data_IF_303187894810
#
_entry.id   IF_303187894810
#
_cell.length_a   1.000
_cell.length_b   1.000
_cell.length_c   1.000
_cell.angle_alpha   90.00
_cell.angle_beta   90.00
_cell.angle_gamma   90.00
#
_symmetry.space_group_name_H-M   'P 1'
#
loop_
_entity.id
_entity.type
_entity.pdbx_description
1 polymer ?
#
# COMPACT_ATOMS: atom_id res chain seq x y z
N UNK A 1 -72.61 -12.08 -66.04
CA UNK A 1 -71.35 -12.53 -65.63
C UNK A 1 -70.70 -11.21 -66.02
N UNK A 2 -70.52 -10.28 -65.17
CA UNK A 2 -69.36 -10.33 -64.91
C UNK A 2 -68.56 -9.28 -63.64
N UNK A 3 -68.21 -10.34 -62.48
CA UNK A 3 -67.74 -9.65 -60.89
C UNK A 3 -66.90 -8.56 -60.79
N UNK A 4 -67.06 -8.09 -59.74
CA UNK A 4 -66.18 -6.67 -59.28
C UNK A 4 -64.22 -6.92 -59.48
N UNK A 5 -63.29 -6.48 -59.63
CA UNK A 5 -62.76 -5.95 -58.18
C UNK A 5 -62.40 -4.01 -58.33
N UNK A 6 -63.17 -3.80 -57.29
CA UNK A 6 -61.81 -2.52 -57.13
C UNK A 6 -61.82 -1.97 -55.43
N UNK A 7 -62.21 -2.86 -54.17
CA UNK A 7 -62.26 -1.99 -53.05
C UNK A 7 -61.16 -2.92 -52.36
N UNK A 8 -59.92 -4.23 -53.15
CA UNK A 8 -59.34 -4.86 -52.28
C UNK A 8 -58.04 -4.73 -52.14
N UNK A 9 -57.26 -3.52 -53.62
CA UNK A 9 -56.21 -3.25 -53.46
C UNK A 9 -55.86 -1.76 -52.93
N UNK A 10 -56.38 -0.84 -52.36
CA UNK A 10 -56.14 0.09 -51.54
C UNK A 10 -56.28 -0.54 -49.76
N UNK A 11 -57.01 -1.39 -49.56
CA UNK A 11 -57.37 -1.84 -47.84
C UNK A 11 -55.37 -2.62 -47.80
N UNK A 12 -55.53 -3.26 -48.79
CA UNK A 12 -54.44 -3.89 -48.81
C UNK A 12 -53.01 -3.51 -48.50
N UNK A 13 -52.66 -2.43 -49.12
CA UNK A 13 -51.52 -1.43 -49.12
C UNK A 13 -51.59 -0.90 -47.88
N UNK A 14 -52.40 -0.35 -47.68
CA UNK A 14 -52.64 0.16 -46.18
C UNK A 14 -51.93 -0.78 -45.16
N UNK A 15 -52.51 -2.19 -45.07
CA UNK A 15 -52.14 -3.12 -43.87
C UNK A 15 -50.61 -3.04 -44.08
N UNK A 16 -50.10 -3.66 -45.52
CA UNK A 16 -48.58 -3.80 -45.41
C UNK A 16 -47.52 -2.79 -45.05
N UNK A 17 -48.09 -1.41 -45.17
CA UNK A 17 -47.13 0.35 -44.89
C UNK A 17 -47.17 -0.05 -43.47
N UNK A 18 -47.94 -0.40 -43.02
CA UNK A 18 -48.02 0.13 -41.11
C UNK A 18 -47.44 -1.18 -40.58
N UNK A 19 -47.46 -2.64 -41.37
CA UNK A 19 -47.07 -3.52 -40.46
C UNK A 19 -45.54 -3.26 -40.92
N UNK A 20 -44.89 -2.84 -42.30
CA UNK A 20 -43.51 -2.49 -42.53
C UNK A 20 -43.11 -1.52 -41.65
N UNK A 21 -43.87 -0.16 -41.39
CA UNK A 21 -43.03 0.63 -39.65
C UNK A 21 -43.27 -0.10 -38.82
N UNK A 22 -44.26 -0.46 -38.10
CA UNK A 22 -43.60 -1.54 -37.37
C UNK A 22 -42.60 -2.36 -37.01
N UNK A 23 -41.89 -3.05 -37.73
CA UNK A 23 -40.96 -4.26 -37.84
C UNK A 23 -39.97 -3.12 -38.15
N UNK A 24 -40.12 -1.90 -38.55
CA UNK A 24 -38.54 -1.75 -38.84
C UNK A 24 -38.28 -0.37 -37.18
N UNK A 25 -39.69 -0.41 -36.64
CA UNK A 25 -39.63 0.18 -35.38
C UNK A 25 -39.04 -0.27 -34.64
N UNK A 26 -39.47 -2.06 -34.59
CA UNK A 26 -39.01 -2.75 -33.56
C UNK A 26 -37.52 -3.26 -34.09
N UNK A 27 -36.82 -3.13 -35.35
CA UNK A 27 -35.39 -3.66 -35.20
C UNK A 27 -34.68 -2.39 -34.73
N UNK A 28 -35.33 -1.03 -34.65
CA UNK A 28 -34.52 -0.36 -33.93
C UNK A 28 -34.38 0.14 -32.54
N UNK A 29 -35.43 -0.91 -32.30
CA UNK A 29 -35.80 -0.71 -30.26
C UNK A 29 -34.37 -1.84 -30.10
N UNK A 30 -34.24 -3.06 -31.03
CA UNK A 30 -33.76 -4.06 -30.91
C UNK A 30 -32.27 -3.88 -30.99
N UNK A 31 -31.67 -2.70 -31.64
CA UNK A 31 -30.67 -2.35 -31.46
C UNK A 31 -30.16 -1.32 -30.75
N UNK A 32 -30.95 -0.39 -30.51
CA UNK A 32 -30.43 0.24 -29.02
C UNK A 32 -30.83 -0.60 -27.77
N UNK A 33 -31.43 -1.49 -27.93
CA UNK A 33 -31.24 -2.55 -26.42
C UNK A 33 -29.50 -3.41 -26.21
N UNK A 34 -29.35 -3.56 -27.57
CA UNK A 34 -27.85 -4.70 -27.78
C UNK A 34 -26.67 -3.35 -26.98
N UNK A 35 -26.93 -2.23 -28.18
CA UNK A 35 -25.93 -1.07 -27.54
C UNK A 35 -26.03 -0.53 -26.30
N UNK A 36 -26.87 -0.40 -25.83
CA UNK A 36 -27.46 0.23 -23.96
C UNK A 36 -26.97 -1.47 -23.57
N UNK A 37 -27.21 -2.32 -23.33
CA UNK A 37 -26.60 -3.73 -23.06
C UNK A 37 -24.93 -3.64 -23.02
N UNK A 38 -24.03 -3.75 -24.32
CA UNK A 38 -23.10 -3.43 -24.39
C UNK A 38 -22.45 -2.06 -23.20
N UNK A 39 -23.34 -1.15 -23.75
CA UNK A 39 -22.65 0.18 -22.82
C UNK A 39 -22.60 0.09 -20.89
N UNK A 40 -23.34 -0.55 -20.95
CA UNK A 40 -23.89 -1.06 -19.21
C UNK A 40 -22.68 -2.08 -18.73
N UNK A 41 -22.43 -3.49 -19.67
CA UNK A 41 -21.41 -4.01 -19.54
C UNK A 41 -20.24 -3.45 -19.89
N UNK A 42 -19.46 -2.90 -20.69
CA UNK A 42 -18.29 -2.11 -20.50
C UNK A 42 -18.47 -1.39 -19.46
N UNK A 43 -18.98 -0.62 -19.15
CA UNK A 43 -18.97 0.88 -18.56
C UNK A 43 -18.56 0.38 -17.02
N UNK A 44 -19.29 -1.19 -16.62
CA UNK A 44 -19.79 -1.72 -15.05
C UNK A 44 -17.74 -2.00 -15.01
N UNK A 45 -17.48 -2.74 -15.77
CA UNK A 45 -15.93 -3.49 -15.66
C UNK A 45 -14.63 -1.95 -15.34
N UNK A 46 -14.84 -1.68 -15.67
CA UNK A 46 -13.83 -0.40 -15.48
C UNK A 46 -14.09 0.10 -14.10
N UNK A 47 -14.96 0.80 -14.12
CA UNK A 47 -15.41 0.93 -12.26
C UNK A 47 -14.95 0.10 -11.59
N UNK A 48 -15.31 -1.60 -11.40
CA UNK A 48 -14.56 -2.29 -10.23
C UNK A 48 -13.11 -2.21 -10.12
N UNK A 49 -12.53 -1.93 -11.47
CA UNK A 49 -10.79 -2.43 -11.21
C UNK A 49 -10.53 -0.83 -11.17
N UNK A 50 -10.66 0.28 -10.45
CA UNK A 50 -10.21 1.52 -9.81
C UNK A 50 -10.62 1.60 -8.40
N UNK A 51 -11.74 0.66 -7.94
CA UNK A 51 -12.34 0.51 -6.84
C UNK A 51 -10.98 -0.28 -5.78
N UNK A 52 -10.24 -1.43 -6.17
CA UNK A 52 -9.27 -2.19 -5.57
C UNK A 52 -7.90 -1.33 -6.02
N UNK A 53 -7.53 -0.51 -6.90
CA UNK A 53 -6.61 -0.04 -6.87
C UNK A 53 -6.59 0.87 -5.30
N UNK A 54 -7.26 1.76 -5.40
CA UNK A 54 -7.52 2.79 -4.48
C UNK A 54 -7.55 2.76 -2.93
N UNK A 55 -8.29 1.20 -3.21
CA UNK A 55 -8.30 0.25 -1.49
C UNK A 55 -6.99 -0.14 -1.13
N UNK A 56 -6.33 -0.59 -2.49
CA UNK A 56 -4.90 -1.03 -1.79
C UNK A 56 -3.96 -0.13 -1.40
N UNK A 57 -4.13 1.20 -2.64
CA UNK A 57 -3.35 2.17 -2.02
C UNK A 57 -3.63 2.95 -0.54
N UNK A 58 -4.63 2.81 -0.35
CA UNK A 58 -5.50 3.22 1.26
C UNK A 58 -4.76 2.16 2.42
N UNK A 59 -5.00 1.38 2.16
CA UNK A 59 -4.37 0.26 2.88
C UNK A 59 -2.80 0.10 3.04
N UNK A 60 -2.03 0.29 1.93
CA UNK A 60 -0.70 0.85 1.98
C UNK A 60 -0.04 1.92 2.87
N UNK A 61 -1.32 3.15 2.66
CA UNK A 61 -1.16 4.37 3.18
C UNK A 61 -1.24 3.95 5.16
N UNK A 62 -2.21 3.59 5.20
CA UNK A 62 -2.77 2.68 6.78
C UNK A 62 -1.31 2.20 7.14
N UNK A 63 -0.93 1.34 6.68
CA UNK A 63 0.49 0.42 7.08
C UNK A 63 1.68 1.08 7.11
N UNK A 64 1.95 1.94 6.60
CA UNK A 64 2.98 3.14 6.43
C UNK A 64 2.61 4.10 7.67
N UNK A 65 1.54 4.20 8.00
CA UNK A 65 0.92 5.34 9.40
C UNK A 65 1.49 4.32 10.39
N UNK A 66 1.06 3.15 10.35
CA UNK A 66 0.97 2.37 11.65
C UNK A 66 2.60 2.24 12.00
N UNK A 67 3.61 1.95 10.88
CA UNK A 67 4.86 1.53 10.78
C UNK A 67 5.52 2.99 11.21
N UNK A 68 5.42 3.95 10.60
CA UNK A 68 6.08 5.24 10.92
C UNK A 68 5.48 5.32 13.16
N UNK A 69 4.85 5.25 13.74
CA UNK A 69 4.03 5.22 14.36
C UNK A 69 5.23 4.35 15.45
N UNK A 70 5.32 3.29 15.24
CA UNK A 70 6.46 2.00 16.01
C UNK A 70 7.29 2.18 16.43
N UNK A 71 7.91 2.46 14.48
CA UNK A 71 9.82 2.88 14.18
C UNK A 71 9.54 4.24 13.56
N UNK A 72 9.44 4.71 14.54
CA UNK A 72 9.92 6.69 13.88
C UNK A 72 11.24 6.37 13.01
N UNK A 73 11.48 7.38 11.96
CA UNK A 73 12.38 7.59 10.81
C UNK A 73 13.56 8.00 12.24
N UNK A 74 12.96 8.96 12.72
CA UNK A 74 14.19 9.66 13.51
C UNK A 74 14.48 8.98 15.16
N UNK A 75 14.15 8.07 15.02
CA UNK A 75 14.15 6.64 16.20
C UNK A 75 13.06 7.43 17.43
N UNK A 76 13.50 6.47 18.66
CA UNK A 76 12.81 6.28 19.79
C UNK A 76 14.14 7.13 20.95
N UNK A 77 13.70 8.22 21.27
CA UNK A 77 14.27 9.14 22.68
C UNK A 77 13.86 8.54 23.75
N UNK A 78 14.91 7.64 24.41
CA UNK A 78 14.86 7.75 26.13
C UNK A 78 15.11 8.79 26.92
N UNK A 79 14.04 8.72 28.28
CA UNK A 79 14.32 9.90 28.95
C UNK A 79 15.76 9.91 30.15
N UNK A 80 16.82 9.09 29.53
CA UNK A 80 18.27 8.71 29.83
C UNK A 80 18.97 9.19 28.98
N UNK A 81 20.15 9.48 29.83
CA UNK A 81 21.52 9.52 28.63
C UNK A 81 22.68 8.31 28.93
N UNK A 82 23.58 8.32 27.91
CA UNK A 82 24.67 7.10 28.34
C UNK A 82 25.88 7.27 29.84
N UNK A 83 25.40 8.66 29.98
CA UNK A 83 26.37 9.32 31.09
C UNK A 83 27.92 8.55 30.68
N UNK A 84 28.09 7.81 32.34
CA UNK A 84 29.65 6.91 32.45
C UNK A 84 29.35 5.24 32.19
N UNK A 85 28.33 5.00 31.62
CA UNK A 85 27.89 3.23 31.55
C UNK A 85 28.81 2.89 30.66
N UNK A 86 28.99 3.12 29.61
CA UNK A 86 30.48 2.32 28.97
C UNK A 86 31.68 2.19 29.70
N UNK A 87 32.17 3.26 30.38
CA UNK A 87 33.02 3.25 30.79
C UNK A 87 33.46 2.48 31.94
N UNK A 88 31.84 2.33 32.59
CA UNK A 88 31.90 1.37 34.29
C UNK A 88 31.57 -0.14 33.63
N UNK A 89 30.92 -0.22 32.42
CA UNK A 89 30.92 -1.58 32.36
C UNK A 89 32.43 -2.37 31.74
N UNK A 90 33.10 -1.20 30.77
CA UNK A 90 34.43 -1.65 31.03
C UNK A 90 35.70 -1.81 31.88
N UNK A 91 35.18 -1.30 32.70
CA UNK A 91 35.62 -1.40 33.99
C UNK A 91 35.81 -2.28 35.26
N UNK A 92 34.37 -2.73 34.94
CA UNK A 92 33.74 -3.58 35.46
C UNK A 92 34.03 -5.14 35.02
N UNK A 93 34.76 -5.05 33.82
CA UNK A 93 35.20 -6.28 32.95
C UNK A 93 33.75 -6.84 32.56
N UNK A 94 32.69 -6.53 32.35
CA UNK A 94 31.40 -7.06 31.96
C UNK A 94 31.38 -6.90 30.43
N UNK A 95 32.26 -5.90 29.75
CA UNK A 95 32.35 -5.31 28.69
C UNK A 95 33.66 -5.72 28.85
N UNK A 96 34.37 -6.76 27.73
CA UNK A 96 35.40 -6.61 26.93
C UNK A 96 35.31 -6.32 25.88
N UNK A 97 36.51 -4.50 25.93
CA UNK A 97 36.52 -3.72 24.94
C UNK A 97 36.80 -4.34 23.24
N UNK A 98 38.09 -4.74 23.27
CA UNK A 98 38.35 -5.68 22.14
C UNK A 98 37.83 -7.32 21.55
N UNK A 99 37.10 -7.75 22.59
CA UNK A 99 36.29 -8.89 22.07
C UNK A 99 35.16 -8.41 21.86
N UNK A 100 34.24 -7.49 22.04
CA UNK A 100 33.38 -6.23 21.97
C UNK A 100 33.59 -6.30 20.44
N UNK A 101 34.16 -5.77 19.89
CA UNK A 101 34.44 -4.95 18.75
C UNK A 101 34.85 -5.85 17.90
N UNK A 102 35.63 -6.62 18.39
CA UNK A 102 35.70 -7.92 17.10
C UNK A 102 34.22 -8.73 16.43
N UNK A 103 33.27 -8.85 17.78
CA UNK A 103 32.33 -9.69 17.44
C UNK A 103 31.16 -8.58 16.40
N UNK A 104 30.78 -7.59 17.10
CA UNK A 104 30.43 -6.25 16.37
C UNK A 104 30.90 -6.13 14.74
N UNK A 105 31.96 -6.39 14.61
CA UNK A 105 32.55 -6.21 13.48
C UNK A 105 32.54 -7.33 12.53
N UNK A 106 32.54 -8.66 12.81
CA UNK A 106 31.89 -10.13 12.31
C UNK A 106 30.99 -10.13 12.43
N UNK A 107 29.75 -9.73 12.39
CA UNK A 107 28.12 -9.66 12.45
C UNK A 107 28.41 -8.32 11.17
N UNK A 108 28.86 -7.40 10.94
CA UNK A 108 29.05 -6.16 10.13
C UNK A 108 28.11 -5.22 10.47
N UNK A 109 28.71 -5.33 11.80
CA UNK A 109 27.92 -3.52 12.51
C UNK A 109 29.11 -3.32 13.06
N UNK A 110 30.19 -2.87 12.30
CA UNK A 110 31.45 -2.75 13.25
C UNK A 110 31.30 -0.72 13.71
N UNK A 111 31.82 -0.77 14.88
CA UNK A 111 31.76 0.53 15.84
C UNK A 111 31.99 1.61 15.08
N UNK A 112 31.07 2.22 15.26
CA UNK A 112 31.53 3.66 14.58
C UNK A 112 32.41 5.00 15.48
N UNK A 113 33.17 5.51 15.13
CA UNK A 113 33.90 6.52 16.00
C UNK A 113 33.19 7.18 17.66
N UNK A 114 31.39 7.22 17.33
CA UNK A 114 30.65 7.41 18.45
C UNK A 114 30.17 6.38 18.94
N UNK A 115 30.48 5.38 19.00
CA UNK A 115 29.72 4.09 19.70
C UNK A 115 31.33 4.06 20.79
N UNK A 116 32.23 3.73 19.92
CA UNK A 116 33.41 3.67 20.47
C UNK A 116 33.96 4.86 21.76
N UNK A 117 33.36 5.99 21.34
CA UNK A 117 33.68 7.29 22.43
C UNK A 117 32.33 6.80 23.36
N UNK A 118 31.33 6.59 23.60
CA UNK A 118 30.19 6.21 24.28
C UNK A 118 31.14 5.03 25.14
N UNK A 119 31.86 4.10 24.77
CA UNK A 119 32.58 3.28 25.16
C UNK A 119 33.27 3.16 26.37
N UNK A 120 34.38 4.42 25.54
CA UNK A 120 35.66 4.51 26.30
C UNK A 120 35.52 5.62 27.13
N UNK A 121 34.67 6.72 27.25
CA UNK A 121 34.86 8.42 27.50
C UNK A 121 33.17 8.23 28.04
N UNK A 122 32.35 7.93 27.85
CA UNK A 122 30.81 8.09 27.98
C UNK A 122 30.34 9.49 27.23
N UNK A 123 29.31 9.55 27.71
CA UNK A 123 28.52 10.90 26.79
C UNK A 123 27.46 11.40 27.61
N UNK A 124 27.02 12.67 27.58
CA UNK A 124 25.78 13.09 28.28
C UNK A 124 24.77 13.67 27.36
N UNK A 125 25.40 12.18 26.11
CA UNK A 125 23.95 12.51 24.90
C UNK A 125 22.71 11.93 25.88
N UNK A 126 21.59 12.12 25.43
CA UNK A 126 20.74 11.15 25.69
C UNK A 126 20.58 9.97 24.40
N UNK A 127 20.11 8.62 24.88
CA UNK A 127 19.97 7.63 24.11
C UNK A 127 19.19 7.57 23.25
N UNK A 128 19.22 7.88 22.35
CA UNK A 128 18.32 7.61 21.12
C UNK A 128 18.34 6.11 20.08
N UNK A 129 17.65 5.81 20.10
CA UNK A 129 17.41 4.29 19.45
C UNK A 129 17.00 4.53 18.03
N UNK A 130 17.96 4.18 17.10
CA UNK A 130 17.40 4.21 16.13
C UNK A 130 18.00 2.84 14.74
N UNK A 131 17.34 2.79 14.11
CA UNK A 131 17.87 1.39 13.05
C UNK A 131 19.30 1.06 12.78
N UNK A 132 20.67 2.44 12.47
CA UNK A 132 21.66 2.14 12.02
C UNK A 132 22.61 1.76 13.59
N UNK A 133 21.65 2.25 14.88
CA UNK A 133 22.74 1.55 16.31
C UNK A 133 21.68 1.02 16.97
N UNK A 134 20.81 0.04 16.98
CA UNK A 134 19.88 -0.94 17.09
C UNK A 134 21.15 -2.31 17.44
N UNK A 135 21.85 -2.82 16.76
CA UNK A 135 22.67 -3.76 17.15
C UNK A 135 23.58 -3.09 18.17
N UNK A 136 24.08 -2.13 18.31
CA UNK A 136 25.00 -1.61 19.27
C UNK A 136 24.34 -1.52 20.82
N UNK A 137 23.32 -0.67 20.31
CA UNK A 137 22.54 -0.58 22.02
C UNK A 137 22.36 -1.72 22.49
N UNK A 138 21.43 -3.03 22.06
CA UNK A 138 20.79 -4.33 22.47
C UNK A 138 22.21 -4.90 22.96
N UNK A 139 23.16 -5.03 22.38
CA UNK A 139 24.31 -5.39 22.97
C UNK A 139 24.97 -4.91 24.15
N UNK A 140 25.20 -3.81 24.24
CA UNK A 140 25.43 -2.49 25.09
C UNK A 140 24.45 -2.54 26.61
N UNK A 141 23.32 -2.69 26.09
CA UNK A 141 22.10 -3.17 27.28
C UNK A 141 22.01 -4.48 27.42
N UNK A 142 21.84 -5.19 26.83
CA UNK A 142 22.05 -6.75 27.30
C UNK A 142 23.81 -6.64 28.21
N UNK A 143 24.49 -6.16 28.30
CA UNK A 143 25.52 -6.23 29.49
C UNK A 143 25.02 -5.01 30.99
N UNK A 144 24.30 -4.54 31.06
CA UNK A 144 23.63 -4.21 31.78
C UNK A 144 22.73 -5.31 33.13
N UNK A 145 22.04 -6.15 32.34
CA UNK A 145 21.66 -7.31 32.92
C UNK A 145 19.78 -7.23 32.30
#
# INVERSE_FOLDING_TARGET
MTEQPEQDEETIADSEVLSVNKRIRQIAWIGIAIIVTFLVGLGSGYLKWGQDETAQAKQQKELTQLYEQVNPKDGYALPVSYGDLGPQLIEAGVIDYDAFMKVMTAGGDALSNRQMDILKKGSDDKIVITAENAHFLLNFFWAVG
#
